data_IF_199481804121
#
_entry.id   IF_199481804121
#
_cell.length_a   1.000
_cell.length_b   1.000
_cell.length_c   1.000
_cell.angle_alpha   90.00
_cell.angle_beta   90.00
_cell.angle_gamma   90.00
#
_symmetry.space_group_name_H-M   'P 1'
#
loop_
_entity.id
_entity.type
_entity.pdbx_description
1 polymer ?
#
# COMPACT_ATOMS: atom_id res chain seq x y z
N UNK A 1 0.73 23.12 17.18
CA UNK A 1 -0.53 22.64 17.01
C UNK A 1 -0.95 22.61 15.46
N UNK A 2 -0.21 22.86 15.00
CA UNK A 2 -0.22 22.79 13.30
C UNK A 2 0.32 21.46 12.86
N UNK A 3 1.60 21.52 13.35
CA UNK A 3 2.20 20.50 12.68
C UNK A 3 2.43 19.09 12.71
N UNK A 4 1.73 19.06 13.67
CA UNK A 4 1.38 17.57 13.91
C UNK A 4 0.86 16.58 12.86
N UNK A 5 -0.34 17.25 12.58
CA UNK A 5 -1.43 16.64 11.77
C UNK A 5 -0.54 16.92 10.28
N UNK A 6 0.57 17.88 9.85
CA UNK A 6 1.15 17.73 8.93
C UNK A 6 2.03 16.31 8.84
N UNK A 7 2.89 15.97 10.29
CA UNK A 7 3.93 15.15 10.19
C UNK A 7 3.40 13.75 10.45
N UNK A 8 2.19 13.52 10.91
CA UNK A 8 1.36 12.35 10.97
C UNK A 8 1.03 11.94 9.61
N UNK A 9 0.85 12.73 8.91
CA UNK A 9 0.16 13.04 6.96
C UNK A 9 1.61 12.48 6.24
N UNK A 10 2.69 12.30 6.76
CA UNK A 10 3.99 11.96 5.71
C UNK A 10 4.48 10.78 6.15
N UNK A 11 4.12 10.91 7.53
CA UNK A 11 4.07 8.63 8.02
C UNK A 11 3.38 8.33 7.20
N UNK A 12 1.98 8.33 7.41
CA UNK A 12 1.00 7.68 6.53
C UNK A 12 1.33 7.24 5.18
N UNK A 13 1.98 8.30 4.09
CA UNK A 13 2.90 8.06 3.00
C UNK A 13 3.92 7.19 2.73
N UNK A 14 4.49 6.99 3.73
CA UNK A 14 5.83 6.39 3.60
C UNK A 14 5.49 4.65 4.47
N UNK A 15 4.59 5.21 5.08
CA UNK A 15 4.24 3.03 5.53
C UNK A 15 3.51 2.64 4.15
N UNK A 16 2.52 3.29 3.89
CA UNK A 16 2.26 2.88 2.30
C UNK A 16 2.95 2.39 1.24
N UNK A 17 4.05 3.71 0.86
CA UNK A 17 4.91 3.18 0.08
C UNK A 17 6.05 2.02 0.51
N UNK A 18 5.91 1.71 1.45
CA UNK A 18 6.94 0.39 2.28
C UNK A 18 6.12 -0.81 2.17
N UNK A 19 4.54 -0.60 2.24
CA UNK A 19 3.70 -2.08 2.16
C UNK A 19 4.08 -2.47 0.66
N UNK A 20 4.00 -1.60 -0.38
CA UNK A 20 3.68 -1.69 -1.47
C UNK A 20 5.10 -2.33 -1.92
N UNK A 21 6.29 -1.57 -1.73
CA UNK A 21 7.69 -2.34 -2.03
C UNK A 21 7.97 -3.60 -1.03
N UNK A 22 6.86 -4.19 0.08
CA UNK A 22 7.51 -5.03 0.42
C UNK A 22 6.68 -6.31 -0.71
N UNK A 23 5.43 -5.29 -0.91
CA UNK A 23 4.26 -6.40 -1.80
C UNK A 23 5.36 -7.11 -2.81
N UNK A 24 5.89 -6.07 -3.59
CA UNK A 24 6.76 -6.59 -4.74
C UNK A 24 7.84 -7.10 -4.61
N UNK A 25 8.56 -7.01 -3.31
CA UNK A 25 9.98 -7.66 -2.96
C UNK A 25 9.55 -9.37 -2.69
N UNK A 26 8.15 -9.63 -2.09
CA UNK A 26 8.05 -11.05 -1.86
C UNK A 26 7.27 -11.83 -3.64
N UNK A 27 5.89 -11.49 -4.02
CA UNK A 27 5.60 -11.50 -5.07
C UNK A 27 6.40 -11.52 -6.32
N UNK A 28 7.52 -10.99 -6.37
CA UNK A 28 8.04 -10.46 -7.64
C UNK A 28 7.49 -10.08 -9.04
N UNK A 29 6.60 -9.17 -8.67
CA UNK A 29 5.57 -9.06 -9.57
C UNK A 29 5.05 -7.47 -9.36
N UNK A 30 4.62 -6.90 -10.86
CA UNK A 30 4.61 -5.30 -10.55
C UNK A 30 3.25 -4.91 -10.34
N UNK A 31 3.47 -4.09 -9.20
CA UNK A 31 2.32 -3.41 -8.37
C UNK A 31 0.93 -2.96 -9.57
N UNK A 32 -0.18 -3.49 -9.87
CA UNK A 32 -0.91 -3.05 -10.78
C UNK A 32 -0.65 -3.27 -12.25
N UNK A 33 -0.32 -4.07 -12.59
CA UNK A 33 0.04 -4.52 -13.88
C UNK A 33 -0.74 -3.92 -15.12
N UNK A 34 -1.91 -4.38 -14.54
CA UNK A 34 -2.77 -4.28 -15.51
C UNK A 34 -3.56 -2.92 -15.38
N UNK A 35 -3.47 -1.81 -14.52
CA UNK A 35 -4.08 -0.78 -14.76
C UNK A 35 -2.61 0.19 -15.65
N UNK A 36 -3.10 1.20 -16.20
CA UNK A 36 -2.45 1.91 -16.51
C UNK A 36 -2.16 2.94 -15.51
N UNK A 37 -1.15 3.68 -15.67
CA UNK A 37 -0.16 4.04 -14.55
C UNK A 37 -0.99 5.37 -14.07
N UNK A 38 -1.44 6.07 -14.82
CA UNK A 38 -1.93 7.97 -14.39
C UNK A 38 -3.43 6.83 -13.55
N UNK A 39 -3.77 5.59 -14.02
CA UNK A 39 -5.66 5.36 -13.30
C UNK A 39 -5.17 5.14 -11.73
N UNK A 40 -3.84 4.37 -11.81
CA UNK A 40 -3.58 4.09 -10.20
C UNK A 40 -3.96 5.02 -8.80
N UNK A 41 -3.37 5.81 -9.09
CA UNK A 41 -4.51 7.26 -8.01
C UNK A 41 -5.39 7.44 -7.84
N UNK A 42 -6.06 7.31 -8.84
CA UNK A 42 -7.64 6.53 -8.85
C UNK A 42 -8.39 5.65 -8.00
N UNK A 43 -7.29 4.89 -8.59
CA UNK A 43 -8.02 3.16 -8.23
C UNK A 43 -7.45 2.68 -6.71
N UNK A 44 -6.29 3.62 -6.40
CA UNK A 44 -5.97 3.16 -4.97
C UNK A 44 -6.62 4.16 -4.07
N UNK A 45 -6.75 5.29 -4.53
CA UNK A 45 -7.63 6.91 -4.00
C UNK A 45 -8.93 6.54 -3.77
N UNK A 46 -9.20 5.94 -4.67
CA UNK A 46 -11.06 6.36 -4.47
C UNK A 46 -11.47 4.86 -4.58
N UNK A 47 -10.65 4.50 -5.07
CA UNK A 47 -11.78 2.58 -5.48
C UNK A 47 -11.48 0.87 -4.42
N UNK A 48 -10.57 1.79 -3.25
CA UNK A 48 -9.91 0.76 -2.49
C UNK A 48 -9.11 -0.15 -3.46
N UNK A 49 -8.48 -0.38 -4.60
CA UNK A 49 -7.61 -0.90 -5.29
C UNK A 49 -6.57 -1.14 -4.65
N UNK A 50 -6.45 -2.11 -3.55
CA UNK A 50 -5.09 -2.65 -3.09
C UNK A 50 -4.96 -3.94 -3.66
N UNK A 51 -3.19 -3.95 -3.79
CA UNK A 51 -2.68 -5.45 -4.39
C UNK A 51 -3.43 -6.61 -3.50
N UNK A 52 -3.18 -7.39 -4.32
CA UNK A 52 -4.16 -8.93 -3.68
C UNK A 52 -3.01 -9.41 -3.47
N UNK A 53 -2.74 -10.05 -2.03
CA UNK A 53 -1.90 -10.71 -1.51
C UNK A 53 -1.83 -11.94 -1.44
N UNK A 54 -0.96 -12.79 -2.04
CA UNK A 54 -1.51 -14.20 -2.00
C UNK A 54 -0.74 -14.67 -1.00
N UNK A 55 -1.97 -16.26 -0.80
CA UNK A 55 -2.01 -16.60 0.38
C UNK A 55 -0.79 -17.42 0.88
N UNK A 56 0.10 -17.65 -0.15
CA UNK A 56 1.49 -18.79 -0.19
C UNK A 56 2.64 -17.87 0.37
N UNK A 57 2.51 -16.64 1.24
CA UNK A 57 3.57 -16.03 1.86
C UNK A 57 3.07 -16.20 3.00
N UNK A 58 4.44 -16.11 3.91
CA UNK A 58 4.06 -16.21 5.43
C UNK A 58 2.87 -15.34 5.95
N UNK A 59 2.16 -15.90 6.72
CA UNK A 59 1.35 -15.23 7.42
C UNK A 59 1.60 -13.55 8.14
N UNK A 60 2.56 -13.72 9.03
CA UNK A 60 3.58 -12.03 9.59
C UNK A 60 3.41 -11.42 8.78
N UNK A 61 4.29 -11.72 7.65
CA UNK A 61 4.63 -10.84 6.11
C UNK A 61 2.90 -10.53 5.72
N UNK A 62 2.16 -11.33 5.25
CA UNK A 62 1.12 -10.68 4.38
C UNK A 62 -0.02 -10.06 6.00
N UNK A 63 0.53 -10.01 7.05
CA UNK A 63 -0.50 -9.18 8.01
C UNK A 63 0.39 -7.84 8.37
N UNK A 64 1.79 -8.02 8.31
CA UNK A 64 2.23 -6.66 8.04
C UNK A 64 1.55 -5.78 6.43
N UNK A 65 1.65 -6.43 5.76
CA UNK A 65 1.60 -5.63 4.51
C UNK A 65 0.37 -5.07 4.58
N UNK A 66 -0.99 -6.27 4.65
CA UNK A 66 -1.79 -5.56 5.23
C UNK A 66 -2.41 -4.22 5.81
N UNK A 67 -1.81 -4.44 6.91
CA UNK A 67 -1.66 -3.08 7.66
C UNK A 67 -1.07 -1.63 7.40
N UNK A 68 -0.32 -2.41 6.33
CA UNK A 68 0.79 -0.60 5.83
C UNK A 68 -0.12 -0.49 4.74
N UNK A 69 -1.24 -1.35 3.92
CA UNK A 69 -2.24 -0.78 2.89
C UNK A 69 -3.70 -0.47 3.29
N UNK A 70 -3.86 -0.46 4.96
CA UNK A 70 -5.06 -0.22 4.92
C UNK A 70 -5.70 1.24 4.77
N UNK A 71 -6.53 1.51 4.47
CA UNK A 71 -6.56 3.34 4.93
C UNK A 71 -7.40 3.31 6.02
N UNK A 72 -6.71 4.52 6.66
CA UNK A 72 -6.86 4.79 7.72
C UNK A 72 -7.94 6.20 7.59
N UNK A 73 -9.16 5.99 7.74
CA UNK A 73 -10.15 6.91 7.65
C UNK A 73 -10.12 7.87 8.93
#
# INVERSE_FOLDING_TARGET
MSDQHIVDSFCRCDVFSYGVILWELFTKQEPWKEVYLYRVIYHVGEEDGRLDIPDIMAPDITNIIRQCLKKQV
#
